data_IF_721086451023
#
_entry.id   IF_721086451023
#
_cell.length_a   1.000
_cell.length_b   1.000
_cell.length_c   1.000
_cell.angle_alpha   90.00
_cell.angle_beta   90.00
_cell.angle_gamma   90.00
#
_symmetry.space_group_name_H-M   'P 1'
#
loop_
_entity.id
_entity.type
_entity.pdbx_description
1 polymer ?
#
# COMPACT_ATOMS: atom_id res chain seq x y z
N UNK A 1 -25.78 19.71 -5.24
CA UNK A 1 -26.88 20.35 -3.75
C UNK A 1 -26.92 21.55 -4.40
N UNK A 2 -28.48 21.73 -4.90
CA UNK A 2 -29.39 23.11 -5.00
C UNK A 2 -30.77 23.18 -4.06
N UNK A 3 -30.10 22.96 -2.79
CA UNK A 3 -31.19 23.20 -1.92
C UNK A 3 -30.69 24.41 -1.18
N UNK A 4 -31.80 25.22 -0.57
CA UNK A 4 -31.81 26.24 0.07
C UNK A 4 -30.78 25.96 1.45
N UNK A 5 -30.56 27.22 2.14
CA UNK A 5 -29.45 27.21 2.90
C UNK A 5 -30.76 26.72 4.40
N UNK A 6 -30.24 25.91 5.11
CA UNK A 6 -31.15 25.18 6.16
C UNK A 6 -31.30 26.29 7.27
N UNK A 7 -30.39 27.45 7.54
CA UNK A 7 -30.21 28.32 8.51
C UNK A 7 -29.05 29.83 8.27
N UNK A 8 -29.70 30.91 8.91
CA UNK A 8 -28.16 31.53 8.78
C UNK A 8 -27.63 32.27 9.40
N UNK A 9 -26.69 32.11 8.58
CA UNK A 9 -25.01 32.88 9.97
C UNK A 9 -25.42 34.03 10.12
N UNK A 10 -24.83 34.33 11.47
CA UNK A 10 -24.20 36.29 11.48
C UNK A 10 -23.31 35.78 12.90
N UNK A 11 -22.45 36.75 12.82
CA UNK A 11 -21.43 37.50 13.36
C UNK A 11 -22.16 37.68 15.11
N UNK A 12 -20.99 36.89 15.65
CA UNK A 12 -21.18 37.42 17.18
C UNK A 12 -20.36 38.22 17.32
N UNK A 13 -19.19 38.84 17.13
CA UNK A 13 -18.23 39.60 17.58
C UNK A 13 -17.53 40.15 15.99
N UNK A 14 -16.90 41.16 16.06
CA UNK A 14 -16.43 42.20 15.63
C UNK A 14 -14.43 41.61 14.49
N UNK A 15 -14.66 41.93 13.62
CA UNK A 15 -13.44 41.85 13.07
C UNK A 15 -13.15 39.83 12.81
N UNK A 16 -14.38 39.61 12.41
CA UNK A 16 -13.79 37.77 11.74
C UNK A 16 -13.15 38.06 10.91
N UNK A 17 -12.30 36.84 10.67
CA UNK A 17 -11.96 36.83 9.38
C UNK A 17 -12.23 35.01 8.96
N UNK A 18 -12.33 34.98 7.22
CA UNK A 18 -13.25 33.58 7.04
C UNK A 18 -12.72 33.45 5.38
N UNK A 19 -12.09 32.13 5.47
CA UNK A 19 -11.89 31.57 4.15
C UNK A 19 -13.14 30.90 3.45
N UNK A 20 -13.15 31.56 2.03
CA UNK A 20 -14.86 31.20 1.46
C UNK A 20 -14.19 30.05 0.06
N UNK A 21 -14.86 28.93 -0.07
CA UNK A 21 -14.47 28.56 -1.00
C UNK A 21 -16.00 28.55 -2.18
N UNK A 22 -15.67 29.11 -3.15
CA UNK A 22 -17.25 28.85 -4.15
C UNK A 22 -17.44 27.50 -4.30
N UNK A 23 -18.76 27.69 -4.99
CA UNK A 23 -19.43 26.24 -5.50
C UNK A 23 -18.64 25.40 -7.07
N UNK A 24 -18.42 26.26 -7.14
CA UNK A 24 -17.92 25.81 -8.24
C UNK A 24 -16.09 25.54 -8.29
N UNK A 25 -15.74 26.18 -7.49
CA UNK A 25 -14.23 25.37 -7.02
C UNK A 25 -14.56 24.47 -5.79
N UNK A 26 -15.31 24.31 -4.57
CA UNK A 26 -15.48 23.11 -4.28
C UNK A 26 -15.78 22.15 -4.95
N UNK A 27 -16.82 22.22 -6.19
CA UNK A 27 -17.14 20.99 -7.35
C UNK A 27 -16.35 20.49 -8.10
N UNK A 28 -15.22 21.47 -8.02
CA UNK A 28 -13.94 21.05 -9.07
C UNK A 28 -13.16 20.32 -8.51
N UNK A 29 -13.12 20.49 -7.04
CA UNK A 29 -11.91 20.30 -6.21
C UNK A 29 -12.24 18.64 -6.11
N UNK A 30 -13.70 18.26 -5.38
CA UNK A 30 -14.30 17.26 -5.46
C UNK A 30 -13.81 16.54 -6.49
N UNK A 31 -14.35 16.87 -7.52
CA UNK A 31 -13.59 15.62 -8.73
C UNK A 31 -12.28 15.66 -9.77
N UNK A 32 -11.86 16.44 -8.86
CA UNK A 32 -10.47 16.13 -9.28
C UNK A 32 -9.81 15.01 -8.33
N UNK A 33 -9.94 15.42 -6.84
CA UNK A 33 -9.63 14.75 -6.25
C UNK A 33 -10.12 12.97 -6.41
N UNK A 34 -11.86 12.72 -6.60
CA UNK A 34 -11.89 11.66 -7.19
C UNK A 34 -11.36 11.30 -8.74
N UNK A 35 -10.68 12.40 -9.68
CA UNK A 35 -10.28 11.60 -10.83
C UNK A 35 -8.82 10.70 -10.59
N UNK A 36 -8.40 11.70 -9.41
CA UNK A 36 -7.15 11.31 -9.13
C UNK A 36 -6.83 9.73 -8.18
N UNK A 37 -8.48 9.12 -7.92
CA UNK A 37 -8.47 8.53 -6.72
C UNK A 37 -8.67 7.14 -7.58
N UNK A 38 -8.04 5.86 -7.44
CA UNK A 38 -8.62 4.86 -7.82
C UNK A 38 -9.14 3.91 -6.84
N UNK A 39 -10.34 3.38 -6.83
CA UNK A 39 -11.18 2.72 -5.72
C UNK A 39 -10.95 0.75 -6.72
N UNK A 40 -10.34 -0.41 -6.24
CA UNK A 40 -10.41 -1.30 -6.50
C UNK A 40 -11.76 -1.63 -5.54
N UNK A 41 -12.65 -2.43 -6.22
CA UNK A 41 -14.14 -3.11 -5.46
C UNK A 41 -13.82 -4.39 -5.39
N UNK A 42 -14.55 -5.02 -4.62
CA UNK A 42 -14.17 -6.78 -4.60
C UNK A 42 -16.10 -7.07 -3.68
N UNK A 43 -16.67 -7.94 -4.29
CA UNK A 43 -17.91 -7.82 -3.26
C UNK A 43 -18.65 -6.57 -3.12
N UNK A 44 -18.82 -5.20 -4.14
CA UNK A 44 -19.16 -4.31 -4.02
C UNK A 44 -18.71 -3.61 -2.95
N UNK A 45 -17.44 -3.94 -2.30
CA UNK A 45 -16.56 -2.91 -0.97
C UNK A 45 -15.43 -2.78 -1.71
N UNK A 46 -14.92 -1.36 -1.20
CA UNK A 46 -13.73 -1.03 -1.38
C UNK A 46 -12.49 -1.55 -0.96
N UNK A 47 -11.60 -2.33 -1.06
CA UNK A 47 -10.59 -3.15 -1.15
C UNK A 47 -9.35 -2.38 -1.28
N UNK A 48 -9.04 -1.59 -2.15
CA UNK A 48 -8.03 -0.84 -2.08
C UNK A 48 -7.83 0.49 -2.73
N UNK A 49 -7.80 1.54 -2.20
CA UNK A 49 -7.60 3.12 -2.48
C UNK A 49 -6.27 3.80 -3.13
N UNK A 50 -6.14 4.19 -3.87
CA UNK A 50 -4.83 4.51 -4.81
C UNK A 50 -5.17 5.78 -4.98
N UNK A 51 -4.38 6.68 -4.89
CA UNK A 51 -4.08 8.09 -5.22
C UNK A 51 -3.19 8.37 -6.01
N UNK A 52 -3.41 8.53 -7.52
CA UNK A 52 -2.19 9.40 -8.22
C UNK A 52 -0.89 10.41 -7.90
N UNK A 53 0.18 10.06 -7.99
CA UNK A 53 1.44 10.57 -7.30
C UNK A 53 1.38 11.34 -9.05
N UNK A 54 1.16 13.07 -8.26
CA UNK A 54 1.81 14.06 -9.75
C UNK A 54 2.98 14.31 -10.06
N UNK A 55 3.89 13.81 -9.02
CA UNK A 55 5.67 14.38 -9.26
C UNK A 55 5.84 13.38 -10.27
N UNK A 56 6.95 13.96 -10.90
CA UNK A 56 7.57 13.64 -12.14
C UNK A 56 8.56 12.88 -11.88
N UNK A 57 9.16 12.85 -10.63
CA UNK A 57 10.04 12.21 -10.04
C UNK A 57 10.23 10.73 -8.95
N UNK A 58 8.77 10.53 -9.34
CA UNK A 58 8.07 9.70 -8.67
C UNK A 58 8.09 8.33 -9.47
N UNK A 59 8.72 7.27 -9.71
CA UNK A 59 9.00 6.03 -10.28
C UNK A 59 7.60 5.87 -10.39
N UNK A 60 6.79 5.46 -9.35
CA UNK A 60 5.09 4.89 -9.34
C UNK A 60 4.30 6.07 -9.74
N UNK A 61 3.32 5.33 -10.68
CA UNK A 61 2.51 6.47 -10.76
C UNK A 61 1.26 6.34 -9.84
N UNK A 62 1.04 5.52 -8.33
CA UNK A 62 -0.39 5.72 -7.89
C UNK A 62 0.36 5.26 -6.11
N UNK A 63 0.23 5.95 -5.50
CA UNK A 63 0.34 5.25 -4.13
C UNK A 63 -0.96 4.91 -3.04
N UNK A 64 -0.35 3.84 -2.08
CA UNK A 64 -1.39 3.17 -1.50
C UNK A 64 -2.26 4.19 -0.55
N UNK A 65 -3.73 4.55 -0.54
CA UNK A 65 -4.33 5.37 0.55
C UNK A 65 -4.49 4.08 1.23
N UNK A 66 -5.41 3.65 1.55
CA UNK A 66 -5.88 2.31 2.23
C UNK A 66 -6.17 1.53 1.41
N UNK A 67 -6.38 0.05 2.73
CA UNK A 67 -6.53 -1.33 1.31
C UNK A 67 -7.01 -2.10 2.69
N UNK A 68 -6.96 -3.24 2.13
CA UNK A 68 -6.97 -4.69 3.30
C UNK A 68 -5.58 -5.06 3.03
N UNK A 69 -4.91 -5.63 4.35
CA UNK A 69 -3.85 -6.40 4.14
C UNK A 69 -3.48 -7.03 2.81
N UNK A 70 -4.42 -8.04 2.47
CA UNK A 70 -4.02 -9.26 1.27
C UNK A 70 -3.72 -8.02 0.01
N UNK A 71 -4.94 -7.29 0.16
CA UNK A 71 -4.94 -5.63 -1.63
C UNK A 71 -3.54 -5.25 -1.35
N UNK A 72 -3.27 -4.30 -0.27
CA UNK A 72 -2.01 -4.11 -0.21
C UNK A 72 -0.88 -4.90 -0.37
N UNK A 73 -0.84 -5.87 -0.15
CA UNK A 73 0.74 -6.86 -0.21
C UNK A 73 0.46 -7.22 -2.08
N UNK A 74 -0.88 -7.36 -2.26
CA UNK A 74 -0.76 -7.73 -3.87
C UNK A 74 -0.22 -6.80 -4.96
N UNK A 75 -0.86 -5.82 -4.58
CA UNK A 75 -0.22 -4.21 -5.55
C UNK A 75 0.80 -3.81 -4.85
N UNK A 76 1.89 -4.04 -4.01
CA UNK A 76 3.18 -3.99 -3.79
C UNK A 76 4.03 -5.13 -4.03
N UNK A 77 3.73 -6.40 -4.41
CA UNK A 77 4.43 -7.44 -5.02
C UNK A 77 4.29 -7.35 -6.75
N UNK A 78 2.91 -6.64 -7.55
CA UNK A 78 2.83 -6.74 -8.65
C UNK A 78 3.36 -5.18 -8.94
N UNK A 79 3.50 -4.29 -8.35
CA UNK A 79 3.97 -3.28 -8.88
C UNK A 79 5.52 -3.03 -8.87
N UNK A 80 6.03 -3.29 -7.01
CA UNK A 80 7.41 -2.79 -6.62
C UNK A 80 8.02 -3.89 -6.42
N UNK A 81 8.01 -5.12 -6.52
CA UNK A 81 8.73 -6.32 -6.83
C UNK A 81 9.36 -7.05 -8.34
N UNK A 82 10.11 -6.79 -8.80
CA UNK A 82 11.02 -6.93 -9.70
C UNK A 82 11.54 -5.59 -10.98
N UNK A 83 11.13 -4.47 -10.18
CA UNK A 83 11.70 -3.54 -11.34
C UNK A 83 13.12 -3.20 -11.12
N UNK A 84 13.46 -3.59 -12.01
CA UNK A 84 15.40 -3.23 -11.84
C UNK A 84 15.50 -2.03 -11.92
N UNK A 85 16.65 -1.88 -10.70
CA UNK A 85 17.10 -0.24 -10.51
C UNK A 85 16.29 0.36 -9.21
N UNK A 86 15.90 -0.53 -8.96
CA UNK A 86 14.75 0.44 -7.85
C UNK A 86 15.19 -0.10 -6.24
N UNK A 87 16.20 0.16 -5.56
CA UNK A 87 16.82 -0.25 -4.90
C UNK A 87 16.65 -0.03 -3.63
N UNK A 88 15.16 1.39 -3.46
CA UNK A 88 14.73 1.38 -1.93
C UNK A 88 13.28 1.91 -2.41
N UNK A 89 12.28 1.24 -2.26
CA UNK A 89 10.93 1.67 -2.44
C UNK A 89 10.24 2.15 -1.11
N UNK A 90 10.24 3.11 -0.94
CA UNK A 90 9.75 3.92 0.18
C UNK A 90 8.16 3.12 0.76
N UNK A 91 7.50 3.15 -0.10
CA UNK A 91 5.89 2.66 0.28
C UNK A 91 6.38 1.28 0.66
N UNK A 92 7.07 -0.29 -0.22
CA UNK A 92 7.36 -1.31 0.28
C UNK A 92 8.41 -1.47 2.28
N UNK A 93 9.16 -0.34 2.48
CA UNK A 93 9.62 -0.26 3.22
C UNK A 93 8.30 0.48 4.50
N UNK A 94 7.93 1.33 4.46
CA UNK A 94 6.82 1.43 5.17
C UNK A 94 5.47 0.19 5.49
N UNK A 95 6.00 -0.17 4.10
CA UNK A 95 4.33 -1.62 4.77
C UNK A 95 5.58 -2.61 5.81
N UNK A 96 6.36 -3.30 5.05
CA UNK A 96 6.98 -3.79 5.77
C UNK A 96 7.77 -3.18 7.31
N UNK A 97 7.86 -2.24 7.66
CA UNK A 97 7.81 -1.64 9.03
C UNK A 97 6.61 -1.72 9.81
N UNK A 98 5.50 -1.52 9.35
CA UNK A 98 3.97 -1.71 10.01
C UNK A 98 3.26 -2.93 9.53
N UNK A 99 3.68 -3.66 9.00
CA UNK A 99 2.79 -4.88 8.71
C UNK A 99 2.42 -5.69 9.69
N UNK A 100 2.97 -5.69 10.59
CA UNK A 100 2.39 -6.25 11.86
C UNK A 100 1.23 -5.98 12.89
N UNK A 101 0.76 -4.58 12.65
CA UNK A 101 -0.49 -3.89 12.93
C UNK A 101 -1.43 -4.43 12.18
N UNK A 102 -1.57 -4.68 11.17
CA UNK A 102 -2.31 -5.17 10.03
C UNK A 102 -2.71 -6.59 9.94
N UNK A 103 -1.65 -7.05 9.63
CA UNK A 103 -1.16 -8.42 9.21
C UNK A 103 -0.14 -9.17 10.40
N UNK A 104 -0.62 -10.14 10.88
CA UNK A 104 -0.01 -11.11 11.53
C UNK A 104 1.44 -11.73 10.40
N UNK A 105 2.38 -12.26 11.06
CA UNK A 105 3.52 -12.44 10.57
C UNK A 105 3.16 -13.89 9.69
N UNK A 106 2.37 -14.51 10.75
CA UNK A 106 1.67 -15.86 10.02
C UNK A 106 0.57 -16.01 9.20
N UNK A 107 0.19 -14.67 8.78
CA UNK A 107 -0.38 -14.63 7.70
C UNK A 107 0.07 -13.83 6.12
N UNK A 108 0.91 -13.22 7.06
CA UNK A 108 2.25 -12.12 5.54
C UNK A 108 2.61 -13.81 4.92
N UNK A 109 2.77 -14.99 5.95
CA UNK A 109 3.85 -15.83 5.13
C UNK A 109 3.16 -17.13 4.07
N UNK A 110 1.57 -17.13 4.94
CA UNK A 110 0.61 -17.58 4.07
C UNK A 110 -0.01 -16.88 2.65
N UNK A 111 0.13 -15.55 2.62
CA UNK A 111 -0.43 -14.68 1.61
C UNK A 111 1.11 -15.16 0.12
N UNK A 112 2.13 -14.48 0.85
CA UNK A 112 3.65 -14.76 -0.03
C UNK A 112 3.72 -15.82 -0.42
N UNK A 113 2.89 -17.14 0.22
CA UNK A 113 3.02 -18.49 -0.44
C UNK A 113 2.33 -18.65 -1.26
N UNK A 114 1.04 -18.17 -1.49
CA UNK A 114 0.23 -17.89 -2.10
C UNK A 114 0.70 -17.38 -3.61
N UNK A 115 1.33 -16.39 -3.73
CA UNK A 115 1.60 -15.92 -4.60
C UNK A 115 2.99 -16.10 -5.01
N UNK A 116 3.61 -16.99 -4.58
CA UNK A 116 4.91 -17.53 -4.96
C UNK A 116 4.74 -19.09 -4.75
N UNK A 117 3.93 -19.94 -5.05
CA UNK A 117 3.88 -21.16 -4.69
C UNK A 117 5.16 -22.04 -5.41
N UNK A 118 5.81 -21.44 -6.38
CA UNK A 118 6.92 -22.41 -6.77
C UNK A 118 8.30 -22.23 -5.94
N UNK A 119 8.60 -21.28 -5.18
CA UNK A 119 9.67 -20.64 -4.67
C UNK A 119 9.73 -21.52 -3.03
N UNK A 120 8.51 -21.86 -2.57
CA UNK A 120 8.50 -22.72 -1.41
C UNK A 120 8.88 -24.04 -1.63
N UNK A 121 8.23 -24.62 -2.77
CA UNK A 121 8.19 -26.18 -3.00
C UNK A 121 10.11 -26.41 -3.09
N UNK A 122 10.72 -25.34 -3.79
CA UNK A 122 12.09 -25.54 -3.69
C UNK A 122 12.49 -25.43 -2.25
N UNK A 123 12.29 -24.32 -1.60
CA UNK A 123 12.48 -24.58 -0.37
C UNK A 123 11.99 -25.55 0.63
N UNK A 124 11.32 -26.96 0.13
CA UNK A 124 10.35 -27.44 0.75
C UNK A 124 11.80 -28.91 0.68
N UNK A 125 11.90 -29.09 -0.51
CA UNK A 125 13.10 -30.09 -0.99
C UNK A 125 14.25 -29.98 -0.66
N UNK A 126 14.74 -29.07 -0.38
CA UNK A 126 16.56 -28.56 0.69
C UNK A 126 16.15 -29.29 1.89
N UNK A 127 15.05 -28.70 2.58
CA UNK A 127 14.91 -29.57 3.98
C UNK A 127 14.35 -30.71 4.13
N UNK A 128 14.00 -31.12 3.23
CA UNK A 128 14.03 -32.87 2.99
C UNK A 128 14.54 -33.74 2.46
N UNK A 129 15.94 -33.50 2.19
CA UNK A 129 17.35 -34.63 1.35
C UNK A 129 18.06 -34.41 2.64
N UNK A 130 18.43 -33.93 3.86
CA UNK A 130 19.23 -33.58 4.64
C UNK A 130 19.42 -34.47 6.34
N UNK A 131 18.17 -35.73 5.94
CA UNK A 131 18.60 -36.42 7.58
C UNK A 131 19.34 -37.45 6.83
N UNK A 132 20.48 -37.48 6.62
CA UNK A 132 21.28 -38.80 6.88
C UNK A 132 22.85 -38.19 6.46
N UNK A 133 23.47 -38.20 7.78
CA UNK A 133 24.82 -37.44 8.16
C UNK A 133 25.70 -38.91 8.08
N UNK A 134 26.63 -39.20 7.00
CA UNK A 134 27.80 -38.69 8.43
C UNK A 134 28.91 -37.78 7.69
N UNK A 135 29.57 -37.42 8.38
CA UNK A 135 31.03 -36.44 8.89
C UNK A 135 31.17 -35.69 7.53
N UNK A 136 31.43 -34.49 7.28
CA UNK A 136 32.64 -33.75 7.27
C UNK A 136 32.81 -32.49 7.64
N UNK A 137 34.30 -32.54 8.60
CA UNK A 137 34.17 -31.03 9.26
C UNK A 137 35.18 -29.95 8.55
N UNK A 138 34.07 -29.12 8.53
CA UNK A 138 34.53 -27.57 7.86
C UNK A 138 35.49 -27.02 8.78
N UNK A 139 36.77 -26.79 8.64
CA UNK A 139 37.73 -26.32 9.32
C UNK A 139 37.64 -24.93 9.03
N UNK A 140 37.58 -23.63 9.92
CA UNK A 140 37.65 -22.61 9.70
C UNK A 140 38.99 -21.97 9.83
N UNK A 141 39.82 -21.84 8.29
CA UNK A 141 40.47 -20.72 8.62
C UNK A 141 40.24 -19.35 8.36
N UNK A 142 40.52 -18.66 9.48
CA UNK A 142 40.35 -17.30 9.41
C UNK A 142 42.21 -16.96 8.95
N UNK A 143 42.54 -15.91 8.10
CA UNK A 143 43.55 -15.07 7.95
C UNK A 143 43.66 -14.34 8.55
#
# INVERSE_FOLDING_TARGET
NDVPRAASIVLHEDNCHFLRVDKENFNRIMRDVEANTVRLKEHSKDVLVLERIQSSYSQFKYMVMAGTPQKMLEYLLETRVGTPGVSQDPALDDFLLTYIVFLPTRQLVTELARQYPLLLMSMSEEFCTREGSPSFQLNYQYR
#
